data_IF_707071954641
#
_entry.id   IF_707071954641
#
_cell.length_a   1.000
_cell.length_b   1.000
_cell.length_c   1.000
_cell.angle_alpha   90.00
_cell.angle_beta   90.00
_cell.angle_gamma   90.00
#
_symmetry.space_group_name_H-M   'P 1'
#
loop_
_entity.id
_entity.type
_entity.pdbx_description
1 polymer ?
#
# COMPACT_ATOMS: atom_id res chain seq x y z
N UNK A 1 -1.25 -3.84 -6.48
CA UNK A 1 -2.40 -3.28 -5.73
C UNK A 1 -1.61 -3.55 -4.64
N UNK A 2 -1.09 -2.95 -3.66
CA UNK A 2 -0.01 -2.94 -2.93
C UNK A 2 -0.15 -3.71 -1.65
N UNK A 3 -0.27 -5.11 -1.33
CA UNK A 3 -0.74 -5.87 -0.33
C UNK A 3 0.39 -5.89 0.43
N UNK A 4 0.93 -5.43 1.76
CA UNK A 4 1.56 -5.69 3.01
C UNK A 4 1.19 -7.06 3.65
N UNK A 5 1.94 -7.63 3.55
CA UNK A 5 1.99 -8.79 4.53
C UNK A 5 2.76 -8.22 5.87
N UNK A 6 2.20 -8.47 7.01
CA UNK A 6 2.87 -8.55 8.05
C UNK A 6 3.94 -9.35 8.47
N UNK A 7 5.38 -8.82 8.83
CA UNK A 7 6.75 -9.45 9.42
C UNK A 7 6.13 -10.19 10.49
N UNK A 8 5.43 -11.75 10.43
CA UNK A 8 6.15 -12.65 11.39
C UNK A 8 6.11 -14.11 10.50
N UNK A 9 7.31 -14.17 10.52
CA UNK A 9 7.93 -16.03 10.14
C UNK A 9 7.18 -17.03 9.11
N UNK A 10 8.65 -17.77 8.36
CA UNK A 10 9.07 -18.45 7.81
C UNK A 10 8.80 -18.85 6.37
N UNK A 11 9.58 -19.35 5.58
CA UNK A 11 10.11 -19.87 4.52
C UNK A 11 8.87 -20.89 4.22
N UNK A 12 7.57 -21.03 2.81
CA UNK A 12 8.32 -22.27 2.11
C UNK A 12 7.48 -22.17 0.62
N UNK A 13 8.39 -22.48 -0.11
CA UNK A 13 8.44 -22.55 -1.31
C UNK A 13 6.81 -23.41 -2.12
N UNK A 14 6.64 -22.38 -3.78
CA UNK A 14 5.93 -22.94 -4.66
C UNK A 14 5.25 -23.81 -4.78
N UNK A 15 3.86 -23.75 -4.20
CA UNK A 15 2.20 -24.48 -4.53
C UNK A 15 1.52 -23.31 -3.92
N UNK A 16 0.53 -22.65 -5.14
CA UNK A 16 -1.33 -22.71 -5.21
C UNK A 16 -1.53 -21.99 -3.54
N UNK A 17 -2.33 -21.50 -3.39
CA UNK A 17 -2.99 -20.61 -2.60
C UNK A 17 -3.65 -21.36 -0.94
N UNK A 18 -3.32 -22.22 -1.05
CA UNK A 18 -2.86 -22.58 0.65
C UNK A 18 -2.03 -21.79 1.70
N UNK A 19 -1.39 -20.97 1.68
CA UNK A 19 -0.41 -19.89 2.50
C UNK A 19 -1.47 -18.79 2.58
N UNK A 20 -1.81 -18.33 1.81
CA UNK A 20 -3.03 -17.09 1.60
C UNK A 20 -4.35 -17.17 2.39
N UNK A 21 -5.05 -18.82 2.18
CA UNK A 21 -6.15 -19.01 2.91
C UNK A 21 -5.44 -19.60 4.78
N UNK A 22 -4.31 -20.54 5.10
CA UNK A 22 -4.24 -20.49 6.36
C UNK A 22 -4.06 -19.26 6.98
N UNK A 23 -3.15 -18.24 6.26
CA UNK A 23 -2.91 -16.71 7.05
C UNK A 23 -4.24 -16.29 7.01
N UNK A 24 -5.45 -16.54 6.38
CA UNK A 24 -6.84 -15.97 6.35
C UNK A 24 -7.61 -16.66 7.73
N UNK A 25 -7.47 -18.03 7.59
CA UNK A 25 -7.82 -18.56 8.96
C UNK A 25 -7.73 -18.42 10.21
N UNK A 26 -6.03 -17.75 10.33
CA UNK A 26 -5.60 -17.37 11.44
C UNK A 26 -6.29 -16.25 11.82
N UNK A 27 -6.02 -15.05 11.13
CA UNK A 27 -6.86 -13.74 10.82
C UNK A 27 -8.11 -13.76 11.74
N UNK A 28 -8.93 -14.26 11.04
CA UNK A 28 -10.40 -14.78 11.29
C UNK A 28 -10.56 -15.52 12.61
N UNK A 29 -9.56 -16.34 13.52
CA UNK A 29 -9.91 -16.89 14.26
C UNK A 29 -9.35 -15.87 15.14
N UNK A 30 -8.52 -15.45 15.24
CA UNK A 30 -8.03 -14.23 16.31
C UNK A 30 -8.77 -12.78 16.48
N UNK A 31 -9.22 -12.50 15.17
CA UNK A 31 -9.39 -11.27 14.88
C UNK A 31 -11.16 -11.12 15.42
N UNK A 32 -11.63 -12.26 15.09
CA UNK A 32 -13.25 -11.85 15.83
C UNK A 32 -13.27 -12.92 17.10
N UNK A 33 -12.48 -13.16 17.92
CA UNK A 33 -12.27 -13.37 19.64
C UNK A 33 -11.90 -11.95 19.68
N UNK A 34 -11.31 -10.81 19.22
CA UNK A 34 -10.94 -9.62 19.88
C UNK A 34 -12.04 -8.80 20.36
N UNK A 35 -12.12 -8.19 21.14
CA UNK A 35 -13.06 -7.13 21.61
C UNK A 35 -12.40 -5.25 21.54
N UNK A 36 -12.77 -4.70 20.51
CA UNK A 36 -13.25 -4.78 19.68
C UNK A 36 -13.11 -5.85 18.59
N UNK A 37 -14.09 -6.73 17.53
CA UNK A 37 -13.19 -7.35 16.88
C UNK A 37 -12.79 -6.70 15.27
N UNK A 38 -11.90 -7.23 15.02
CA UNK A 38 -11.03 -6.66 13.80
C UNK A 38 -10.56 -7.90 12.93
N UNK A 39 -11.12 -7.31 11.03
CA UNK A 39 -9.80 -8.45 10.39
C UNK A 39 -9.35 -7.41 9.39
N UNK A 40 -8.02 -7.61 9.29
CA UNK A 40 -6.79 -6.48 8.33
C UNK A 40 -7.28 -7.06 7.30
N UNK A 41 -7.45 -5.59 6.60
CA UNK A 41 -7.59 -5.20 5.24
C UNK A 41 -6.62 -5.40 3.90
N UNK A 42 -5.97 -6.04 4.40
CA UNK A 42 -4.87 -7.19 3.43
C UNK A 42 -5.66 -8.10 2.79
N UNK A 43 -6.97 -8.61 3.36
CA UNK A 43 -7.67 -9.73 2.96
C UNK A 43 -8.57 -9.27 2.01
N UNK A 44 -9.18 -8.35 1.83
CA UNK A 44 -9.27 -7.45 0.91
C UNK A 44 -9.59 -8.02 -0.52
N UNK A 45 -8.19 -8.45 -0.84
CA UNK A 45 -7.89 -8.33 -2.42
C UNK A 45 -7.40 -9.68 -2.43
N UNK A 46 -8.81 -10.52 -3.00
CA UNK A 46 -9.02 -11.63 -3.51
C UNK A 46 -9.20 -11.07 -5.11
N UNK A 47 -9.22 -11.92 -5.82
CA UNK A 47 -9.74 -11.66 -7.69
C UNK A 47 -11.35 -10.73 -7.61
N UNK A 48 -11.86 -10.42 -6.85
CA UNK A 48 -13.33 -9.92 -6.56
C UNK A 48 -12.64 -8.52 -6.20
N UNK A 49 -12.29 -8.73 -4.84
CA UNK A 49 -11.89 -7.20 -4.16
C UNK A 49 -10.69 -6.75 -5.12
N UNK A 50 -10.04 -6.91 -5.57
CA UNK A 50 -9.13 -6.32 -6.69
C UNK A 50 -9.22 -5.66 -7.87
N UNK A 51 -10.78 -6.88 -8.28
CA UNK A 51 -11.80 -5.87 -9.24
C UNK A 51 -12.44 -4.73 -8.75
N UNK A 52 -12.98 -4.69 -7.45
CA UNK A 52 -13.71 -3.55 -7.07
C UNK A 52 -13.25 -2.46 -6.80
N UNK A 53 -11.57 -2.87 -6.29
CA UNK A 53 -11.15 -1.75 -5.97
C UNK A 53 -10.07 -0.84 -7.45
N UNK A 54 -10.30 -1.53 -8.42
CA UNK A 54 -9.74 -1.25 -9.35
C UNK A 54 -11.24 -0.36 -9.80
N UNK A 55 -12.58 -0.59 -9.98
CA UNK A 55 -13.55 0.08 -10.29
C UNK A 55 -13.42 1.72 -9.19
N UNK A 56 -13.64 1.62 -7.70
CA UNK A 56 -13.19 2.55 -6.90
C UNK A 56 -12.31 3.44 -7.44
N UNK A 57 -10.89 3.59 -7.91
CA UNK A 57 -10.25 3.83 -8.02
C UNK A 57 -10.66 4.80 -9.19
N UNK A 58 -11.51 5.06 -10.03
CA UNK A 58 -12.21 5.52 -10.79
C UNK A 58 -13.36 6.48 -10.68
N UNK A 59 -13.77 5.89 -9.70
CA UNK A 59 -15.06 6.91 -9.01
C UNK A 59 -14.48 8.26 -8.84
N UNK A 60 -15.58 9.27 -8.98
CA UNK A 60 -14.93 10.57 -8.52
C UNK A 60 -15.00 11.06 -7.47
N UNK A 61 -15.29 10.20 -6.60
CA UNK A 61 -14.98 10.87 -4.80
C UNK A 61 -13.35 10.34 -4.87
N UNK A 62 -12.89 8.96 -5.30
CA UNK A 62 -12.07 8.43 -4.87
C UNK A 62 -10.83 9.14 -5.50
N UNK A 63 -10.29 10.83 -4.86
CA UNK A 63 -8.95 11.74 -5.62
C UNK A 63 -7.98 10.53 -5.79
N UNK A 64 -7.80 9.79 -4.83
CA UNK A 64 -5.73 9.69 -4.39
C UNK A 64 -5.63 9.28 -5.32
N UNK A 65 -5.60 8.50 -6.38
CA UNK A 65 -5.36 7.41 -7.70
C UNK A 65 -4.86 8.90 -8.38
N UNK A 66 -6.13 9.47 -9.02
CA UNK A 66 -5.31 10.56 -10.10
C UNK A 66 -4.81 12.11 -9.13
N UNK A 67 -5.11 12.45 -8.07
CA UNK A 67 -3.89 13.36 -7.31
C UNK A 67 -2.56 12.61 -6.99
N UNK A 68 -1.95 11.52 -6.98
CA UNK A 68 -0.88 11.48 -7.09
C UNK A 68 -0.38 11.08 -8.60
N UNK A 69 -1.45 10.12 -9.26
CA UNK A 69 -0.92 10.75 -11.41
C UNK A 69 -0.44 11.45 -11.65
N UNK A 70 -1.33 12.88 -11.35
CA UNK A 70 -0.74 14.31 -11.46
C UNK A 70 0.05 14.80 -10.99
N UNK A 71 0.61 14.77 -10.09
CA UNK A 71 1.75 14.92 -9.05
C UNK A 71 3.31 14.38 -10.25
N UNK A 72 3.15 13.10 -10.08
CA UNK A 72 4.08 12.40 -10.45
C UNK A 72 4.15 12.80 -12.17
N UNK A 73 3.09 13.14 -13.32
CA UNK A 73 2.88 13.33 -14.57
C UNK A 73 3.94 14.46 -14.48
N UNK A 74 3.53 15.71 -13.62
CA UNK A 74 3.47 17.47 -13.56
C UNK A 74 5.40 17.25 -13.22
N UNK A 75 5.74 16.66 -12.35
CA UNK A 75 6.78 16.77 -11.58
C UNK A 75 8.01 15.51 -12.17
N UNK A 76 7.78 14.90 -13.22
CA UNK A 76 8.74 13.37 -13.77
C UNK A 76 9.88 14.68 -14.14
N UNK A 77 9.89 15.57 -14.72
CA UNK A 77 11.68 16.32 -15.13
C UNK A 77 12.18 16.60 -13.24
N UNK A 78 11.41 17.18 -12.77
CA UNK A 78 12.23 17.99 -11.34
C UNK A 78 12.50 16.07 -10.76
N UNK A 79 11.70 15.36 -10.69
CA UNK A 79 12.20 14.01 -10.29
C UNK A 79 13.35 12.91 -11.12
N UNK A 80 13.39 13.14 -12.41
CA UNK A 80 14.30 12.65 -12.86
C UNK A 80 15.45 12.79 -12.65
N UNK A 81 15.75 14.76 -12.23
CA UNK A 81 16.67 15.53 -11.86
C UNK A 81 17.53 15.28 -10.81
N UNK A 82 16.54 14.79 -9.43
CA UNK A 82 16.74 14.66 -8.48
C UNK A 82 17.29 13.15 -8.05
N UNK A 83 16.88 12.04 -9.18
CA UNK A 83 17.39 10.41 -9.03
C UNK A 83 18.56 10.66 -9.32
N UNK A 84 19.07 11.57 -10.48
CA UNK A 84 20.50 11.11 -11.29
C UNK A 84 20.95 12.84 -11.30
N UNK A 85 21.02 13.55 -10.19
CA UNK A 85 21.82 15.08 -10.09
C UNK A 85 22.87 14.77 -10.38
N UNK A 86 23.91 13.51 -10.17
CA UNK A 86 25.47 13.32 -10.08
C UNK A 86 25.56 12.40 -11.24
N UNK A 87 25.02 12.26 -12.14
CA UNK A 87 25.13 11.45 -13.19
C UNK A 87 24.94 9.75 -13.15
N UNK A 88 25.22 9.29 -11.67
CA UNK A 88 25.11 7.88 -11.22
C UNK A 88 23.65 7.39 -12.26
N UNK A 89 24.09 5.93 -12.31
CA UNK A 89 22.78 5.32 -12.84
C UNK A 89 22.25 4.96 -11.37
N UNK A 90 20.81 4.84 -11.28
CA UNK A 90 20.04 4.42 -10.22
C UNK A 90 18.92 3.05 -10.72
N UNK A 91 18.57 2.15 -9.65
CA UNK A 91 17.73 1.25 -9.58
C UNK A 91 16.36 2.01 -9.01
N UNK A 92 15.08 1.80 -10.01
CA UNK A 92 14.00 2.55 -9.39
C UNK A 92 13.09 1.43 -8.59
N UNK A 93 13.31 0.75 -7.61
CA UNK A 93 12.58 -0.16 -6.94
C UNK A 93 11.23 0.52 -6.49
N UNK A 94 10.27 0.10 -6.92
CA UNK A 94 8.63 0.10 -6.66
C UNK A 94 7.76 -1.10 -5.79
N UNK A 95 7.68 -0.57 -4.68
CA UNK A 95 6.76 -1.36 -3.39
C UNK A 95 5.35 -1.37 -3.79
N UNK A 96 5.41 -2.46 -4.26
CA UNK A 96 3.81 -2.89 -4.42
C UNK A 96 2.97 -1.99 -6.06
N UNK A 97 3.48 -2.46 -6.77
CA UNK A 97 3.50 -2.24 -7.96
C UNK A 97 2.05 -2.25 -9.21
N UNK A 98 1.55 -3.47 -8.85
CA UNK A 98 0.35 -3.81 -9.20
C UNK A 98 0.43 -3.06 -10.69
N UNK A 99 -0.47 -2.66 -11.24
CA UNK A 99 -0.76 -2.51 -12.50
C UNK A 99 0.56 -1.20 -13.05
N UNK A 100 1.19 -0.73 -12.45
CA UNK A 100 2.34 0.35 -12.39
C UNK A 100 1.64 1.72 -13.15
N UNK A 101 0.20 1.66 -13.34
CA UNK A 101 -0.70 2.75 -13.97
C UNK A 101 0.27 4.10 -13.63
N UNK A 102 0.46 4.45 -12.37
CA UNK A 102 1.25 5.42 -12.27
C UNK A 102 2.89 5.94 -12.47
N UNK A 103 3.75 4.76 -12.43
CA UNK A 103 4.69 4.68 -12.52
C UNK A 103 5.42 4.63 -14.38
N UNK A 104 4.53 3.66 -14.69
CA UNK A 104 4.72 4.12 -16.37
C UNK A 104 4.80 5.64 -16.70
N UNK A 105 4.32 6.94 -16.08
CA UNK A 105 4.92 7.80 -16.62
C UNK A 105 6.07 8.43 -16.63
N UNK A 106 6.55 7.73 -15.26
CA UNK A 106 8.07 8.50 -15.23
C UNK A 106 8.73 7.14 -16.13
N UNK A 107 8.55 5.77 -16.45
CA UNK A 107 9.32 4.72 -16.91
C UNK A 107 9.24 5.60 -18.78
N UNK A 108 8.30 6.20 -19.28
CA UNK A 108 8.24 6.43 -20.40
C UNK A 108 9.52 7.86 -20.41
N UNK A 109 8.90 9.00 -19.53
CA UNK A 109 9.72 10.46 -19.66
C UNK A 109 11.38 10.00 -19.59
N UNK A 110 11.18 8.92 -18.41
CA UNK A 110 12.87 8.52 -18.36
C UNK A 110 13.84 7.97 -19.28
N UNK A 111 13.10 7.00 -20.11
CA UNK A 111 13.11 6.39 -21.28
C UNK A 111 13.37 7.30 -22.41
N UNK A 112 12.68 8.13 -22.46
CA UNK A 112 12.84 9.32 -23.53
C UNK A 112 13.54 10.34 -23.15
N UNK A 113 14.45 10.40 -22.25
CA UNK A 113 15.72 11.25 -21.90
C UNK A 113 16.59 10.43 -21.76
N UNK A 114 16.60 9.06 -21.91
CA UNK A 114 18.05 8.17 -21.82
C UNK A 114 18.43 8.37 -20.45
N UNK A 115 18.08 8.14 -19.65
CA UNK A 115 18.25 8.34 -18.43
C UNK A 115 18.78 6.72 -18.24
N UNK A 116 20.00 6.44 -17.37
CA UNK A 116 20.45 5.15 -17.22
C UNK A 116 19.54 4.79 -15.80
N UNK A 117 18.94 3.71 -16.17
CA UNK A 117 18.42 2.99 -14.78
C UNK A 117 17.53 1.34 -15.15
N UNK A 118 17.01 0.95 -14.65
CA UNK A 118 16.77 -0.43 -14.10
C UNK A 118 15.51 -0.02 -13.30
N UNK A 119 14.36 -0.38 -14.26
CA UNK A 119 12.80 -0.85 -12.72
C UNK A 119 12.57 -1.81 -12.32
N UNK A 120 12.67 -1.91 -11.47
CA UNK A 120 12.59 -2.81 -10.25
C UNK A 120 11.10 -3.11 -9.92
N UNK A 121 10.02 -3.33 -10.04
CA UNK A 121 8.88 -3.89 -9.41
C UNK A 121 8.74 -4.93 -8.87
N UNK A 122 7.75 -4.35 -7.24
CA UNK A 122 7.68 -5.87 -6.26
C UNK A 122 6.50 -6.12 -5.72
N UNK A 123 6.15 -6.81 -5.88
CA UNK A 123 4.36 -7.51 -5.73
C UNK A 123 4.31 -8.96 -5.54
N UNK A 124 3.89 -8.88 -4.31
CA UNK A 124 3.17 -10.26 -3.45
C UNK A 124 2.36 -11.32 -5.17
N UNK A 125 2.06 -10.53 -5.31
CA UNK A 125 1.41 -11.13 -6.68
C UNK A 125 2.44 -11.30 -7.97
N UNK A 126 2.28 -12.77 -8.12
CA UNK A 126 3.37 -13.26 -9.84
C UNK A 126 2.39 -13.01 -10.85
N UNK A 127 0.95 -12.90 -10.67
CA UNK A 127 0.41 -12.80 -11.75
C UNK A 127 0.46 -11.25 -12.45
N UNK A 128 -0.14 -10.29 -11.15
CA UNK A 128 0.15 -8.42 -11.33
C UNK A 128 1.67 -8.09 -11.67
N UNK A 129 3.08 -9.38 -11.03
CA UNK A 129 3.67 -8.71 -11.99
C UNK A 129 4.56 -9.25 -13.43
N UNK A 130 4.11 -10.34 -13.69
CA UNK A 130 4.32 -10.74 -14.85
C UNK A 130 3.24 -10.40 -16.19
N UNK A 131 1.98 -9.76 -15.88
CA UNK A 131 1.32 -8.60 -16.46
C UNK A 131 1.79 -7.21 -16.84
N UNK A 132 2.24 -6.95 -15.64
CA UNK A 132 2.76 -5.40 -15.74
C UNK A 132 4.10 -5.66 -16.54
N UNK A 133 5.12 -6.73 -16.53
CA UNK A 133 6.60 -6.47 -17.05
C UNK A 133 6.18 -7.04 -18.81
N UNK A 134 4.91 -7.81 -18.86
CA UNK A 134 4.52 -7.95 -20.35
C UNK A 134 3.94 -7.03 -20.89
N UNK A 135 3.49 -6.01 -20.23
CA UNK A 135 2.97 -4.74 -20.76
C UNK A 135 3.97 -3.46 -20.90
N UNK A 136 4.91 -3.35 -19.75
CA UNK A 136 6.26 -2.89 -20.11
C UNK A 136 6.95 -3.18 -21.16
N UNK A 137 7.54 -4.30 -21.26
CA UNK A 137 8.27 -4.74 -22.27
C UNK A 137 7.96 -4.83 -24.02
N UNK A 138 6.54 -4.55 -23.88
CA UNK A 138 5.64 -4.37 -25.05
C UNK A 138 5.87 -3.23 -25.60
N UNK A 139 5.54 -2.47 -24.65
CA UNK A 139 5.92 -0.90 -24.51
C UNK A 139 7.21 0.02 -25.02
N UNK A 140 8.25 -0.42 -24.24
CA UNK A 140 8.99 -0.60 -24.34
C UNK A 140 10.78 -1.01 -23.98
N UNK A 141 10.60 -1.86 -24.93
CA UNK A 141 11.64 -3.08 -25.23
C UNK A 141 12.80 -2.90 -25.09
N UNK A 142 13.64 -1.69 -24.89
CA UNK A 142 14.40 -1.13 -24.58
C UNK A 142 15.21 -1.02 -22.67
N UNK A 143 13.66 -0.99 -22.43
CA UNK A 143 13.92 -0.75 -20.69
C UNK A 143 14.26 -2.03 -19.78
N UNK A 144 15.43 -2.05 -19.26
CA UNK A 144 15.85 -2.93 -18.36
C UNK A 144 14.75 -3.48 -17.08
N UNK A 145 14.53 -4.85 -16.95
CA UNK A 145 13.18 -4.69 -15.37
C UNK A 145 13.74 -5.71 -14.74
N UNK A 146 13.65 -5.87 -13.95
CA UNK A 146 14.09 -6.84 -12.86
C UNK A 146 12.98 -6.85 -11.91
N UNK A 147 12.09 -8.05 -12.29
CA UNK A 147 10.57 -8.04 -11.33
C UNK A 147 10.76 -8.51 -10.05
N UNK A 148 10.92 -8.50 -9.02
CA UNK A 148 11.08 -8.87 -7.75
C UNK A 148 9.61 -9.73 -7.21
N UNK A 149 9.36 -10.36 -7.26
CA UNK A 149 8.14 -11.65 -6.29
C UNK A 149 8.26 -11.97 -4.87
N UNK A 150 8.09 -10.28 -4.04
CA UNK A 150 8.83 -11.15 -2.43
C UNK A 150 7.73 -9.85 -1.77
N UNK A 151 7.75 -9.86 -0.37
CA UNK A 151 7.27 -9.42 0.46
C UNK A 151 8.45 -7.84 0.07
N UNK A 152 8.10 -6.21 0.49
CA UNK A 152 8.80 -5.26 0.14
C UNK A 152 10.29 -5.34 0.66
N UNK A 153 10.00 -5.78 2.35
CA UNK A 153 11.16 -5.61 2.84
C UNK A 153 12.44 -6.92 2.40
N UNK A 154 11.87 -7.87 2.04
CA UNK A 154 12.92 -9.11 1.64
C UNK A 154 13.48 -8.49 -0.13
N UNK A 155 12.18 -7.92 -0.50
CA UNK A 155 12.69 -7.26 -1.82
C UNK A 155 13.99 -6.05 -1.66
N UNK A 156 13.85 -5.14 -0.52
CA UNK A 156 14.46 -4.34 -1.07
C UNK A 156 16.55 -4.70 0.16
N UNK A 157 15.86 -5.93 1.05
CA UNK A 157 17.00 -5.89 1.54
C UNK A 157 17.79 -6.80 0.04
N UNK A 158 17.34 -7.96 -0.57
CA UNK A 158 17.98 -8.30 -1.50
C UNK A 158 18.57 -7.70 -2.48
N UNK A 159 17.72 -6.83 -3.14
CA UNK A 159 18.46 -5.69 -4.05
C UNK A 159 19.50 -4.79 -3.13
N UNK A 160 19.52 -4.52 -2.12
CA UNK A 160 20.78 -4.01 -1.35
C UNK A 160 21.58 -4.69 -0.65
N UNK A 161 21.70 -5.96 -0.97
CA UNK A 161 22.89 -7.38 -0.74
C UNK A 161 23.60 -7.09 -2.41
N UNK A 162 22.56 -7.67 -3.45
CA UNK A 162 23.14 -7.47 -4.64
C UNK A 162 24.16 -6.34 -4.77
N UNK A 163 23.54 -5.47 -4.75
CA UNK A 163 24.63 -4.25 -5.05
C UNK A 163 25.99 -3.91 -4.85
N UNK A 164 26.72 -5.02 -5.86
CA UNK A 164 27.99 -5.37 -5.00
C UNK A 164 28.88 -3.93 -5.88
N UNK A 165 28.35 -2.98 -6.49
CA UNK A 165 29.62 -1.34 -6.58
C UNK A 165 28.53 -0.19 -6.14
N UNK A 166 29.12 0.48 -5.60
CA UNK A 166 28.67 1.93 -4.93
C UNK A 166 28.42 3.06 -6.34
N UNK A 167 28.50 2.57 -7.22
CA UNK A 167 27.90 3.53 -8.67
C UNK A 167 26.51 3.84 -8.94
N UNK A 168 26.07 2.65 -8.45
CA UNK A 168 24.05 2.80 -8.66
C UNK A 168 23.68 3.09 -7.85
N UNK A 169 22.34 4.52 -7.52
CA UNK A 169 22.19 4.65 -6.44
C UNK A 169 20.36 3.91 -6.34
N UNK A 170 19.99 3.60 -4.91
CA UNK A 170 18.48 3.06 -5.28
C UNK A 170 17.84 4.58 -4.81
N UNK A 171 16.59 3.74 -5.70
CA UNK A 171 15.07 4.79 -5.20
C UNK A 171 14.08 3.70 -5.64
N UNK A 172 13.55 4.07 -4.10
CA UNK A 172 12.63 3.43 -3.76
C UNK A 172 11.11 4.02 -3.36
N UNK A 173 10.35 3.90 -4.60
CA UNK A 173 8.93 4.49 -4.97
C UNK A 173 7.76 3.49 -3.87
N UNK A 174 7.40 3.89 -3.20
CA UNK A 174 6.19 3.84 -2.36
C UNK A 174 4.89 4.46 -2.35
N UNK A 175 4.37 4.22 -3.02
CA UNK A 175 2.97 4.71 -3.67
C UNK A 175 1.57 4.53 -3.23
N UNK A 176 1.06 5.58 -3.83
CA UNK A 176 -0.80 5.14 -3.14
C UNK A 176 -1.24 5.66 -1.59
N UNK A 177 -0.65 5.67 -1.01
CA UNK A 177 -0.34 6.48 0.56
C UNK A 177 -0.72 5.20 1.26
N UNK A 178 0.02 4.06 0.91
CA UNK A 178 0.28 2.74 1.63
C UNK A 178 0.34 2.51 2.82
N UNK A 179 1.38 3.94 3.04
CA UNK A 179 1.79 4.22 5.05
C UNK A 179 0.48 4.52 5.46
N UNK A 180 -0.57 4.60 4.98
CA UNK A 180 -1.53 5.03 5.50
C UNK A 180 -2.43 3.81 6.55
N UNK A 181 -1.62 2.87 5.98
CA UNK A 181 -2.41 1.59 6.64
C UNK A 181 -1.91 0.81 7.86
N UNK A 182 -0.71 1.54 8.42
CA UNK A 182 -0.06 1.52 9.29
C UNK A 182 -0.21 2.10 10.76
N UNK A 183 -0.68 2.10 11.80
CA UNK A 183 -0.09 2.74 12.78
C UNK A 183 1.25 3.41 13.15
N UNK A 184 0.98 4.51 13.66
CA UNK A 184 2.38 5.68 13.64
C UNK A 184 3.36 4.57 13.95
N UNK A 185 3.24 3.92 14.65
CA UNK A 185 4.71 3.46 15.26
C UNK A 185 5.64 2.13 14.18
N UNK A 186 4.15 1.55 13.47
CA UNK A 186 4.63 0.57 12.82
C UNK A 186 5.25 1.24 11.33
N UNK A 187 4.69 2.83 11.27
CA UNK A 187 4.90 2.96 10.10
C UNK A 187 6.17 3.64 10.05
N UNK A 188 7.08 4.43 10.96
CA UNK A 188 8.46 4.31 11.56
C UNK A 188 9.13 3.41 12.13
N UNK A 189 8.75 1.60 12.44
CA UNK A 189 9.53 0.90 11.83
C UNK A 189 9.56 0.06 10.55
N UNK A 190 8.18 0.30 9.85
CA UNK A 190 8.53 0.64 7.89
C UNK A 190 9.76 1.22 7.99
N UNK A 191 9.61 2.50 7.53
CA UNK A 191 10.25 3.54 7.47
C UNK A 191 12.13 2.99 7.80
N UNK A 192 11.90 3.13 8.81
CA UNK A 192 13.65 2.81 9.99
C UNK A 192 14.29 1.41 9.06
N UNK A 193 13.92 0.20 8.85
CA UNK A 193 14.01 -1.46 8.03
C UNK A 193 14.07 -0.88 6.64
N UNK A 194 13.68 -0.04 5.60
CA UNK A 194 13.54 0.31 4.74
C UNK A 194 15.68 1.20 4.62
N UNK A 195 15.65 2.32 5.80
CA UNK A 195 16.35 2.61 5.67
C UNK A 195 17.68 1.89 6.11
N UNK A 196 17.84 0.87 6.89
CA UNK A 196 18.85 0.07 7.43
C UNK A 196 19.14 -0.84 6.22
N UNK A 197 18.41 -0.53 4.89
CA UNK A 197 18.68 -1.84 3.79
C UNK A 197 19.47 -0.26 2.82
N UNK A 198 19.46 1.00 2.81
CA UNK A 198 19.78 2.24 2.36
C UNK A 198 21.05 2.61 2.44
N UNK A 199 21.73 3.07 1.18
CA UNK A 199 23.28 3.48 1.64
C UNK A 199 22.81 5.28 1.89
N UNK A 200 24.02 6.15 2.57
CA UNK A 200 23.50 7.33 2.44
C UNK A 200 23.39 7.62 0.81
N UNK A 201 22.51 8.75 0.93
CA UNK A 201 22.38 9.33 -0.47
C UNK A 201 21.46 8.55 -2.05
N UNK A 202 20.76 7.34 -1.08
CA UNK A 202 19.98 6.69 -1.89
C UNK A 202 18.70 7.40 -1.48
N UNK A 203 17.69 7.12 -2.30
CA UNK A 203 16.00 8.01 -2.02
C UNK A 203 15.19 6.95 -1.73
N UNK A 204 14.18 7.69 -1.55
CA UNK A 204 12.88 7.16 -0.98
C UNK A 204 11.41 8.44 -1.61
N UNK A 205 11.02 7.90 -2.30
CA UNK A 205 9.52 8.66 -2.69
C UNK A 205 8.62 8.31 -1.94
N UNK A 206 7.95 8.45 -1.81
CA UNK A 206 6.58 7.80 -0.81
C UNK A 206 5.15 9.00 -0.91
N UNK A 207 4.44 8.79 -1.44
CA UNK A 207 2.95 8.85 -1.38
C UNK A 207 2.19 8.95 0.10
N UNK A 208 1.93 10.77 0.12
CA UNK A 208 0.68 10.49 1.44
C UNK A 208 -0.34 11.22 1.18
N UNK A 209 -1.76 10.53 1.48
CA UNK A 209 -2.74 11.48 1.60
C UNK A 209 -2.76 12.39 2.83
N UNK A 210 -3.10 13.60 2.21
CA UNK A 210 -2.99 14.96 3.46
C UNK A 210 -4.46 15.16 3.97
N UNK A 211 -4.01 15.31 5.07
CA UNK A 211 -5.37 16.20 5.82
C UNK A 211 -5.96 17.27 5.46
N UNK A 212 -7.40 16.96 5.30
CA UNK A 212 -8.19 17.99 4.38
C UNK A 212 -9.62 18.05 4.97
N UNK A 213 -10.67 18.75 4.36
CA UNK A 213 -12.12 18.68 4.54
C UNK A 213 -12.54 17.23 4.83
N UNK A 214 -12.98 16.97 6.28
CA UNK A 214 -13.58 15.47 6.62
C UNK A 214 -14.50 15.20 5.33
N UNK A 215 -15.55 15.74 4.88
CA UNK A 215 -16.55 15.62 3.83
C UNK A 215 -15.84 14.78 2.84
N UNK A 216 -14.37 15.41 2.32
CA UNK A 216 -13.79 14.65 0.79
C UNK A 216 -13.29 13.73 1.16
N UNK A 217 -12.67 13.12 2.37
CA UNK A 217 -12.39 12.19 3.03
C UNK A 217 -13.35 11.41 2.75
N UNK A 218 -14.29 11.33 3.84
CA UNK A 218 -15.87 10.24 4.04
C UNK A 218 -16.29 10.14 2.87
N UNK A 219 -16.67 10.98 1.47
CA UNK A 219 -16.76 10.61 0.60
C UNK A 219 -16.13 9.94 -0.09
N UNK A 220 -14.64 10.05 -0.64
CA UNK A 220 -13.75 8.69 -1.03
C UNK A 220 -13.71 7.80 -0.63
N UNK A 221 -14.42 7.26 1.22
CA UNK A 221 -14.21 6.37 1.74
C UNK A 221 -16.03 5.35 1.57
N UNK A 222 -16.93 6.37 1.36
CA UNK A 222 -18.02 5.48 0.95
C UNK A 222 -19.09 6.80 -0.12
N UNK A 223 -18.15 5.63 -1.27
CA UNK A 223 -19.11 6.37 -2.93
C UNK A 223 -20.35 6.05 -2.96
N UNK A 224 -21.37 7.42 -3.63
CA UNK A 224 -22.36 7.20 -4.01
C UNK A 224 -22.92 5.53 -4.56
N UNK A 225 -22.15 5.21 -5.48
CA UNK A 225 -22.03 3.93 -6.37
C UNK A 225 -22.15 2.35 -5.18
N UNK A 226 -21.89 2.70 -3.75
CA UNK A 226 -21.67 1.47 -2.91
C UNK A 226 -20.65 0.97 -3.72
N UNK A 227 -19.48 0.99 -4.13
CA UNK A 227 -18.69 0.10 -4.39
C UNK A 227 -17.52 -0.04 -3.56
N UNK A 228 -17.28 0.90 -2.07
CA UNK A 228 -16.42 0.66 -1.16
C UNK A 228 -17.04 0.23 -0.25
N UNK A 229 -18.73 0.40 -0.24
CA UNK A 229 -19.34 -0.78 0.67
C UNK A 229 -19.32 -2.53 0.29
N UNK A 230 -19.29 -2.29 -1.24
CA UNK A 230 -19.34 -4.06 -2.04
C UNK A 230 -18.02 -4.48 -1.51
N UNK A 231 -16.89 -3.61 -1.62
CA UNK A 231 -15.76 -4.16 -0.82
C UNK A 231 -15.16 -4.47 0.29
N UNK A 232 -15.73 -3.36 1.03
CA UNK A 232 -15.66 -3.90 2.40
C UNK A 232 -17.15 -5.45 2.42
N UNK A 233 -17.86 -5.29 2.45
CA UNK A 233 -18.58 -6.63 2.40
C UNK A 233 -18.04 -7.89 1.59
N UNK A 234 -16.74 -7.68 0.79
CA UNK A 234 -16.56 -8.84 -0.05
C UNK A 234 -15.21 -9.70 1.19
N UNK A 235 -15.29 -8.93 2.27
CA UNK A 235 -13.83 -10.20 3.27
C UNK A 235 -15.17 -10.83 3.52
N UNK A 236 -16.51 -10.51 4.00
CA UNK A 236 -17.70 -11.87 4.33
C UNK A 236 -18.01 -12.91 3.53
N UNK A 237 -18.05 -12.49 2.14
CA UNK A 237 -18.05 -12.99 1.49
C UNK A 237 -17.05 -13.94 0.75
N UNK A 238 -15.75 -13.90 1.01
CA UNK A 238 -14.31 -14.22 1.30
C UNK A 238 -13.69 -15.33 2.06
N UNK A 239 -14.79 -15.05 3.24
CA UNK A 239 -14.50 -15.89 4.33
C UNK A 239 -15.74 -16.84 4.61
N UNK A 240 -16.65 -16.28 4.11
CA UNK A 240 -17.86 -17.93 3.50
C UNK A 240 -17.04 -18.85 2.56
N UNK A 241 -16.59 -18.38 1.33
CA UNK A 241 -15.99 -18.90 0.42
C UNK A 241 -14.79 -20.04 1.03
N UNK A 242 -14.32 -19.74 1.53
CA UNK A 242 -12.72 -19.88 1.72
C UNK A 242 -12.62 -20.56 3.24
N UNK A 243 -13.38 -20.87 4.25
CA UNK A 243 -13.37 -21.05 5.60
C UNK A 243 -14.81 -21.46 5.67
N UNK A 244 -15.40 -21.94 4.80
CA UNK A 244 -17.03 -22.62 5.42
C UNK A 244 -17.58 -21.77 6.18
N UNK A 245 -17.67 -20.36 6.20
CA UNK A 245 -18.77 -19.53 7.09
C UNK A 245 -19.79 -18.92 6.17
N UNK A 246 -20.69 -18.86 7.55
CA UNK A 246 -22.28 -18.36 7.03
C UNK A 246 -22.93 -16.90 7.32
N UNK A 247 -21.53 -15.92 7.12
CA UNK A 247 -21.98 -14.76 7.30
C UNK A 247 -23.36 -14.32 6.31
N UNK A 248 -24.54 -13.77 6.86
CA UNK A 248 -25.23 -12.98 5.87
C UNK A 248 -25.07 -12.01 5.69
N UNK A 249 -24.41 -11.60 4.44
CA UNK A 249 -24.35 -9.95 3.98
C UNK A 249 -24.89 -8.92 4.01
N UNK A 250 -26.46 -9.74 3.88
CA UNK A 250 -27.37 -8.34 4.09
C UNK A 250 -28.03 -8.29 5.38
N UNK A 251 -27.07 -9.01 6.29
CA UNK A 251 -27.34 -8.79 7.58
C UNK A 251 -26.22 -7.94 7.93
N UNK A 252 -25.23 -7.32 7.68
CA UNK A 252 -24.05 -6.15 7.86
C UNK A 252 -24.06 -5.14 6.96
N UNK A 253 -23.88 -4.19 7.14
CA UNK A 253 -23.50 -2.72 6.41
C UNK A 253 -22.07 -1.90 6.71
N UNK A 254 -21.82 -1.27 5.51
CA UNK A 254 -20.67 -0.40 5.49
C UNK A 254 -20.74 0.97 6.45
N UNK A 255 -19.75 0.96 7.47
CA UNK A 255 -19.74 2.38 8.14
C UNK A 255 -18.39 2.58 8.07
N UNK A 256 -18.19 3.95 7.73
CA UNK A 256 -16.55 4.31 7.77
C UNK A 256 -16.58 5.69 8.49
N UNK A 257 -15.33 5.93 9.29
CA UNK A 257 -15.39 7.54 9.82
C UNK A 257 -13.67 8.03 9.70
N UNK A 258 -13.76 9.70 9.81
CA UNK A 258 -12.68 10.15 9.69
C UNK A 258 -12.33 10.97 10.94
N UNK A 259 -11.29 10.66 11.77
CA UNK A 259 -11.52 11.91 12.87
C UNK A 259 -9.99 12.81 12.06
N UNK A 260 -10.79 14.37 12.05
CA UNK A 260 -9.62 15.55 11.87
C UNK A 260 -9.02 15.69 12.86
N UNK A 261 -9.10 15.50 13.93
CA UNK A 261 -8.20 15.19 15.12
C UNK A 261 -6.81 14.71 14.83
N UNK A 262 -7.33 13.21 14.69
CA UNK A 262 -6.00 12.08 14.56
C UNK A 262 -5.65 12.06 13.21
N UNK A 263 -6.16 12.67 12.01
CA UNK A 263 -5.98 11.78 10.40
C UNK A 263 -6.71 10.58 10.35
N UNK A 264 -7.33 10.01 11.30
CA UNK A 264 -7.55 8.47 10.64
C UNK A 264 -9.14 8.24 10.27
N UNK A 265 -8.77 7.87 9.02
CA UNK A 265 -9.91 7.20 8.53
C UNK A 265 -10.02 5.65 8.86
N UNK A 266 -11.36 5.23 8.84
CA UNK A 266 -11.73 3.91 9.77
C UNK A 266 -13.15 3.25 9.14
N UNK A 267 -12.47 2.00 8.96
CA UNK A 267 -13.66 1.32 7.74
C UNK A 267 -14.30 0.40 8.73
N UNK A 268 -15.75 -0.34 8.97
CA UNK A 268 -16.07 -0.84 9.65
C UNK A 268 -17.20 -1.72 8.60
N UNK A 269 -17.21 -2.84 9.35
CA UNK A 269 -18.56 -3.79 9.27
C UNK A 269 -19.41 -3.87 10.47
N UNK A 270 -20.77 -2.94 10.63
CA UNK A 270 -21.76 -3.14 11.54
C UNK A 270 -22.74 -4.32 11.30
N UNK A 271 -22.91 -5.49 11.96
CA UNK A 271 -24.00 -5.92 12.55
C UNK A 271 -25.53 -4.96 12.66
N UNK A 272 -26.57 -5.79 11.99
CA UNK A 272 -27.54 -4.62 11.69
C UNK A 272 -28.50 -5.52 12.54
N UNK A 273 -28.42 -6.55 12.97
CA UNK A 273 -29.30 -7.20 14.38
C UNK A 273 -27.99 -8.01 15.24
N UNK A 274 -28.97 -8.40 16.04
CA UNK A 274 -28.15 -9.92 16.93
C UNK A 274 -28.11 -10.90 15.75
N UNK A 275 -27.36 -11.91 15.83
CA UNK A 275 -26.84 -12.79 15.03
C UNK A 275 -25.62 -13.68 15.22
N UNK A 276 -25.61 -14.74 14.63
CA UNK A 276 -24.42 -16.30 15.23
C UNK A 276 -24.20 -16.47 13.80
N UNK A 277 -22.46 -16.33 13.54
CA UNK A 277 -21.75 -17.33 12.38
C UNK A 277 -21.20 -17.92 12.95
N UNK A 278 -21.54 -19.14 12.29
CA UNK A 278 -20.54 -20.16 12.02
C UNK A 278 -19.23 -20.42 11.10
N UNK A 279 -17.98 -20.85 11.47
CA UNK A 279 -16.98 -20.90 10.80
C UNK A 279 -16.22 -22.34 10.73
N UNK A 280 -17.11 -23.25 9.80
CA UNK A 280 -17.29 -24.58 9.34
C UNK A 280 -15.46 -24.59 10.10
N UNK A 281 -14.67 -24.42 8.92
CA UNK A 281 -13.00 -24.96 8.99
C UNK A 281 -11.85 -24.31 10.22
N UNK A 282 -12.84 -23.36 11.08
CA UNK A 282 -12.37 -23.05 12.29
C UNK A 282 -12.78 -23.82 13.57
N UNK A 283 -13.97 -24.39 13.38
CA UNK A 283 -14.95 -24.66 14.38
C UNK A 283 -15.22 -23.64 15.18
N UNK A 284 -15.23 -22.50 14.39
CA UNK A 284 -15.71 -21.33 15.80
C UNK A 284 -17.09 -20.65 15.27
N UNK A 285 -17.81 -20.68 16.79
CA UNK A 285 -19.18 -19.49 16.54
C UNK A 285 -18.92 -18.36 17.16
N UNK A 286 -18.91 -16.85 16.56
CA UNK A 286 -19.37 -15.95 16.65
C UNK A 286 -20.19 -15.58 16.76
N UNK A 287 -20.80 -14.55 17.84
CA UNK A 287 -22.11 -13.62 17.96
C UNK A 287 -21.87 -12.60 17.99
N UNK A 288 -22.81 -11.56 17.21
CA UNK A 288 -22.96 -10.24 17.43
C UNK A 288 -24.00 -9.76 17.74
N UNK A 289 -23.55 -9.03 18.62
CA UNK A 289 -25.23 -7.34 18.77
C UNK A 289 -25.30 -6.76 17.83
N UNK A 290 -26.54 -6.56 17.73
CA UNK A 290 -27.24 -5.53 16.87
C UNK A 290 -26.17 -4.43 17.27
N UNK A 291 -25.56 -3.52 15.79
CA UNK A 291 -24.92 -2.42 16.19
C UNK A 291 -23.40 -2.49 16.31
N UNK A 292 -23.48 -4.01 16.71
CA UNK A 292 -21.69 -4.48 16.91
C UNK A 292 -20.76 -4.48 15.99
N UNK A 293 -19.23 -3.80 15.94
CA UNK A 293 -18.25 -3.58 14.19
C UNK A 293 -17.70 -4.76 14.19
N UNK A 294 -17.13 -5.00 12.97
CA UNK A 294 -15.45 -5.76 13.00
C UNK A 294 -14.82 -4.59 12.30
N UNK A 295 -13.77 -3.97 12.64
CA UNK A 295 -12.72 -2.80 12.40
C UNK A 295 -12.01 -3.93 10.83
N UNK A 296 -11.82 -3.41 9.88
CA UNK A 296 -11.77 -3.79 8.77
C UNK A 296 -10.37 -2.74 8.11
N UNK A 297 -10.01 -1.45 8.21
CA UNK A 297 -8.98 -0.86 7.81
C UNK A 297 -9.25 0.33 8.38
N UNK A 298 -7.60 0.75 8.40
CA UNK A 298 -7.79 2.15 8.55
C UNK A 298 -6.69 2.69 7.89
N UNK A 299 -6.65 4.05 7.07
CA UNK A 299 -6.07 4.81 6.24
C UNK A 299 -6.11 6.05 6.69
N UNK A 300 -4.84 6.58 7.35
CA UNK A 300 -4.15 7.59 7.77
C UNK A 300 -3.92 8.75 6.65
N UNK A 301 -3.98 9.95 7.32
CA UNK A 301 -4.00 11.14 6.19
C UNK A 301 -3.00 12.23 7.56
N UNK A 302 -2.22 12.86 6.44
CA UNK A 302 -1.17 13.08 7.07
C UNK A 302 -0.82 15.10 6.93
N UNK A 303 -0.22 15.16 8.15
CA UNK A 303 -0.04 16.36 8.50
C UNK A 303 1.49 16.63 7.66
N UNK A 304 1.95 18.03 7.22
CA UNK A 304 3.35 18.01 7.12
C UNK A 304 4.14 17.38 8.36
N UNK A 305 4.11 18.25 9.44
CA UNK A 305 4.42 18.11 10.74
C UNK A 305 4.47 15.98 11.18
N UNK A 306 3.57 15.33 10.73
CA UNK A 306 4.08 13.92 11.15
C UNK A 306 4.52 13.58 9.74
N UNK A 307 4.89 13.96 8.80
CA UNK A 307 5.86 13.59 7.84
C UNK A 307 6.73 13.75 8.16
N UNK A 308 7.48 14.88 8.32
CA UNK A 308 8.78 15.51 9.06
C UNK A 308 9.12 14.83 10.53
N UNK A 309 8.26 14.49 11.14
CA UNK A 309 8.72 13.56 12.43
C UNK A 309 8.88 12.15 11.90
N UNK A 310 8.30 11.27 11.44
CA UNK A 310 8.51 10.30 10.63
C UNK A 310 9.96 9.90 9.86
N UNK A 311 10.19 10.59 9.12
CA UNK A 311 11.19 10.87 8.40
C UNK A 311 12.45 11.24 9.63
N UNK A 312 12.43 11.90 10.60
CA UNK A 312 13.41 12.20 11.79
C UNK A 312 13.64 11.01 12.45
N UNK A 313 12.59 10.27 12.54
CA UNK A 313 12.66 8.57 13.34
C UNK A 313 12.91 7.74 12.83
N UNK A 314 13.06 7.72 11.59
CA UNK A 314 13.40 6.74 10.34
C UNK A 314 14.77 6.62 9.96
N UNK A 315 15.72 7.88 10.29
CA UNK A 315 16.75 8.05 9.95
C UNK A 315 17.00 8.72 8.15
N UNK A 316 16.02 9.16 7.84
CA UNK A 316 15.75 10.40 6.64
C UNK A 316 15.52 11.65 6.91
N UNK A 317 16.03 12.25 5.97
CA UNK A 317 16.18 14.04 5.76
C UNK A 317 14.96 13.91 4.64
N UNK A 318 14.23 14.72 4.82
CA UNK A 318 12.97 15.21 3.80
C UNK A 318 13.64 16.73 2.83
N UNK A 319 13.64 16.25 1.50
CA UNK A 319 14.52 16.85 0.90
C UNK A 319 13.73 17.78 -0.59
N UNK A 320 12.13 16.79 -0.73
CA UNK A 320 11.87 17.31 -1.62
C UNK A 320 10.12 17.06 -1.74
N UNK A 321 9.03 17.82 -1.60
CA UNK A 321 7.56 18.03 -1.35
C UNK A 321 6.79 18.37 -2.53
N UNK A 322 6.32 17.35 -3.39
CA UNK A 322 5.92 17.87 -4.38
C UNK A 322 3.89 17.74 -3.75
N UNK A 323 3.19 18.30 -4.87
CA UNK A 323 1.65 18.20 -4.73
C UNK A 323 0.85 18.22 -5.50
N UNK A 324 -0.48 17.55 -5.97
CA UNK A 324 -1.40 18.21 -6.74
C UNK A 324 -1.66 19.67 -6.83
N UNK A 325 -2.62 19.81 -7.77
CA UNK A 325 -2.79 21.52 -8.02
C UNK A 325 -3.96 21.68 -6.88
N UNK A 326 -4.32 20.84 -5.91
CA UNK A 326 -5.50 21.12 -4.79
C UNK A 326 -4.72 20.66 -3.54
N UNK A 327 -3.49 20.61 -3.05
CA UNK A 327 -2.90 19.81 -2.09
C UNK A 327 -3.80 19.06 -1.14
N UNK A 328 -4.27 17.90 -2.05
CA UNK A 328 -4.90 16.93 -1.54
C UNK A 328 -4.15 15.60 -1.05
N UNK A 329 -2.81 15.75 -1.71
CA UNK A 329 -1.86 14.29 -1.88
C UNK A 329 -0.53 14.94 -1.76
N UNK A 330 0.65 14.53 -1.55
CA UNK A 330 1.76 14.99 -1.38
C UNK A 330 2.58 13.69 -1.71
N UNK A 331 3.55 13.75 -2.95
CA UNK A 331 5.04 12.79 -2.57
C UNK A 331 6.26 14.03 -2.67
N UNK A 332 6.70 12.67 -1.54
CA UNK A 332 8.01 13.29 -0.35
C UNK A 332 9.04 12.64 -1.16
N UNK A 333 9.95 13.30 -1.62
CA UNK A 333 11.45 12.82 -1.31
C UNK A 333 12.46 13.32 -0.45
N UNK A 334 12.23 11.64 0.71
CA UNK A 334 13.62 11.38 1.59
C UNK A 334 14.80 10.90 0.95
N UNK A 335 15.64 11.47 1.32
CA UNK A 335 17.09 10.83 1.53
C UNK A 335 17.75 10.30 2.46
N UNK A 336 18.45 8.81 2.20
CA UNK A 336 19.01 8.72 3.32
C UNK A 336 20.04 9.41 3.89
N UNK A 337 20.44 9.69 5.60
CA UNK A 337 21.55 10.18 5.81
C UNK A 337 22.44 9.34 6.20
N UNK A 338 23.59 9.67 6.56
CA UNK A 338 24.34 8.59 7.32
C UNK A 338 23.71 8.73 8.90
N UNK A 339 24.57 7.58 9.49
CA UNK A 339 24.19 7.46 10.86
C UNK A 339 24.74 9.06 12.13
N UNK A 340 23.75 9.23 11.95
CA UNK A 340 23.78 10.64 13.28
C UNK A 340 23.46 10.14 14.21
N UNK A 341 24.80 9.70 15.21
CA UNK A 341 24.50 9.58 16.16
C UNK A 341 24.31 10.90 17.54
N UNK A 342 22.72 10.30 17.43
CA UNK A 342 22.51 11.61 18.34
C UNK A 342 23.02 11.01 19.66
N UNK A 343 23.91 11.90 20.11
CA UNK A 343 24.83 11.52 21.46
C UNK A 343 23.45 12.05 22.85
#
# INVERSE_FOLDING_TARGET
>A
MAIHRHPAHAELTATTDAPDRLDLAREVREGLNKTPKRISSRFFYDAEGSRLFAEIMHVPEYYLTRSEYEILDTHKADLLHCFSHDGKPFELIELGAGDGLKTKVLLEYFGAQNASFTYAPVDISADALRELTTDIQSQWPQLTVNPQHAEYLTAIAQLSQRRADESSRLVVLFLGSNIGNFAPAEAVDFFRTISEALRPGDLMLTGFDLQKHPAVIHAAYNDRQGLTRAFNLNLLRRINRELGANFNLSAFDHYETYSPETGEARSYLVSQKKQTVTIEDLQQTVSFEAGEVIHTEISRKFTRPDIEHLARQSGFALTKWFTDCKHYFADVLFRKVGNVNYA
#
